data_IF_996860943635
#
_entry.id   IF_996860943635
#
_cell.length_a   1.000
_cell.length_b   1.000
_cell.length_c   1.000
_cell.angle_alpha   90.00
_cell.angle_beta   90.00
_cell.angle_gamma   90.00
#
_symmetry.space_group_name_H-M   'P 1'
#
loop_
_entity.id
_entity.type
_entity.pdbx_description
1 polymer ?
#
# COMPACT_ATOMS: atom_id res chain seq x y z
N UNK A 1 -18.85 22.31 7.84
CA UNK A 1 -17.41 22.54 7.10
C UNK A 1 -16.93 21.17 7.15
N UNK A 2 -16.14 21.17 5.71
CA UNK A 2 -15.52 20.06 5.39
C UNK A 2 -14.51 19.74 6.48
N UNK A 3 -14.50 17.94 6.78
CA UNK A 3 -14.39 17.16 7.69
C UNK A 3 -12.78 16.14 6.59
N UNK A 4 -12.49 16.63 5.60
CA UNK A 4 -11.66 16.22 5.03
C UNK A 4 -10.15 16.79 5.03
N UNK A 5 -10.14 18.01 5.68
CA UNK A 5 -8.96 19.40 6.06
C UNK A 5 -8.83 18.99 7.99
N UNK A 6 -9.98 18.08 8.01
CA UNK A 6 -9.44 18.05 10.34
C UNK A 6 -8.56 17.01 10.23
N UNK A 7 -7.51 17.17 11.15
CA UNK A 7 -5.97 16.44 11.68
C UNK A 7 -6.79 15.25 11.69
N UNK A 8 -5.73 14.27 11.70
CA UNK A 8 -6.08 13.00 12.13
C UNK A 8 -4.73 12.24 12.81
N UNK A 9 -4.89 11.47 13.96
CA UNK A 9 -3.90 11.09 15.07
C UNK A 9 -3.56 9.74 15.00
N UNK A 10 -2.64 8.74 14.74
CA UNK A 10 -3.01 7.41 14.64
C UNK A 10 -1.70 7.23 15.76
N UNK A 11 -1.82 7.05 16.48
CA UNK A 11 -0.44 6.90 17.62
C UNK A 11 0.13 7.66 17.72
N UNK A 12 1.32 8.02 17.95
CA UNK A 12 2.38 9.04 18.02
C UNK A 12 2.20 10.45 16.66
N UNK A 13 1.86 9.78 15.15
CA UNK A 13 1.53 11.25 14.37
C UNK A 13 0.34 11.31 14.17
N UNK A 14 0.92 12.83 13.88
CA UNK A 14 -0.57 13.52 13.28
C UNK A 14 -0.56 13.94 11.95
N UNK A 15 -1.28 13.93 11.24
CA UNK A 15 -1.74 14.19 9.54
C UNK A 15 -2.63 14.93 9.77
N UNK A 16 -2.04 16.22 8.99
CA UNK A 16 -2.76 17.91 8.69
C UNK A 16 -4.36 17.46 8.04
N UNK A 17 -3.96 16.38 7.57
CA UNK A 17 -5.76 16.34 6.29
C UNK A 17 -5.79 14.69 6.31
N UNK A 18 -6.58 14.64 5.58
CA UNK A 18 -7.59 13.19 5.59
C UNK A 18 -7.21 13.11 4.02
N UNK A 19 -6.31 13.69 2.97
CA UNK A 19 -6.21 13.62 1.69
C UNK A 19 -4.82 12.91 1.46
N UNK A 20 -4.95 11.18 1.35
CA UNK A 20 -3.28 10.69 1.27
C UNK A 20 -2.78 10.21 0.13
N UNK A 21 -1.75 10.38 -0.17
CA UNK A 21 -0.69 9.96 -1.46
C UNK A 21 -0.90 8.38 -1.47
N UNK A 22 -2.05 7.59 -2.44
CA UNK A 22 -1.81 6.05 -2.23
C UNK A 22 -0.62 5.57 -3.27
N UNK A 23 -0.45 4.32 -2.69
CA UNK A 23 1.46 3.51 -3.08
C UNK A 23 0.92 3.72 -4.87
N UNK A 24 1.90 3.99 -5.85
CA UNK A 24 2.06 3.99 -6.91
C UNK A 24 3.16 3.72 -7.71
N UNK A 25 3.45 2.10 -8.00
CA UNK A 25 4.50 2.28 -8.63
C UNK A 25 5.22 3.30 -9.88
N UNK A 26 6.82 3.87 -9.93
CA UNK A 26 6.76 4.61 -10.48
C UNK A 26 8.19 3.76 -12.31
N UNK A 27 8.38 2.18 -10.96
CA UNK A 27 9.56 1.54 -12.46
C UNK A 27 10.28 2.72 -12.31
N UNK A 28 11.08 3.31 -11.68
CA UNK A 28 12.25 4.13 -12.02
C UNK A 28 13.54 4.16 -10.93
N UNK A 29 13.43 3.17 -10.26
CA UNK A 29 14.07 2.39 -9.38
C UNK A 29 15.59 1.97 -10.32
N UNK A 30 16.82 1.74 -9.64
CA UNK A 30 17.75 1.19 -10.38
C UNK A 30 18.78 0.32 -10.04
N UNK A 31 18.50 -1.44 -9.90
CA UNK A 31 19.02 -1.98 -8.79
C UNK A 31 18.56 -2.01 -7.74
N UNK A 32 17.13 -1.69 -7.38
CA UNK A 32 16.54 -1.22 -6.38
C UNK A 32 16.75 -0.29 -5.26
N UNK A 33 17.53 0.64 -6.42
CA UNK A 33 17.58 2.08 -5.68
C UNK A 33 16.70 3.15 -6.02
N UNK A 34 16.25 3.98 -5.34
CA UNK A 34 15.14 5.06 -5.62
C UNK A 34 16.28 6.60 -5.78
N UNK A 35 15.77 7.40 -6.87
CA UNK A 35 17.07 8.20 -7.14
C UNK A 35 16.10 9.58 -7.60
N UNK A 36 16.45 10.40 -8.16
CA UNK A 36 16.48 11.80 -8.80
C UNK A 36 15.05 11.66 -8.89
N UNK A 37 13.86 10.72 -9.66
CA UNK A 37 12.87 10.51 -10.58
C UNK A 37 12.16 10.99 -9.13
N UNK A 38 12.09 9.75 -7.89
CA UNK A 38 11.39 9.47 -6.67
C UNK A 38 11.90 10.98 -5.72
N UNK A 39 12.87 11.36 -5.54
CA UNK A 39 12.86 12.79 -4.90
C UNK A 39 12.19 13.80 -5.45
N UNK A 40 12.03 13.61 -7.48
CA UNK A 40 10.81 15.21 -7.64
C UNK A 40 9.80 14.33 -7.73
N UNK A 41 9.08 13.53 -8.19
CA UNK A 41 8.17 12.58 -7.80
C UNK A 41 7.33 13.12 -6.19
N UNK A 42 7.31 12.44 -5.73
CA UNK A 42 6.98 12.67 -4.22
C UNK A 42 7.48 13.98 -3.59
N UNK A 43 8.35 14.65 -4.04
CA UNK A 43 9.01 15.98 -3.54
C UNK A 43 7.76 17.05 -3.96
N UNK A 44 6.69 16.66 -5.01
CA UNK A 44 5.42 17.19 -5.68
C UNK A 44 4.37 17.28 -5.17
N UNK A 45 4.18 16.07 -4.74
CA UNK A 45 3.09 15.85 -3.45
C UNK A 45 3.38 16.59 -2.15
N UNK A 46 4.68 16.29 -1.77
CA UNK A 46 4.68 17.05 -0.67
C UNK A 46 4.62 18.59 -0.57
N UNK A 47 4.63 19.48 -1.55
CA UNK A 47 4.42 21.17 -1.83
C UNK A 47 3.26 21.00 -2.44
N UNK A 48 2.33 19.81 -2.41
CA UNK A 48 0.81 19.57 -2.46
C UNK A 48 0.15 19.88 -1.44
N UNK A 49 1.06 20.04 -0.19
CA UNK A 49 0.06 19.83 1.25
C UNK A 49 -1.09 18.70 1.80
N UNK A 50 -0.84 17.76 1.00
CA UNK A 50 -1.13 16.28 1.09
C UNK A 50 -0.88 15.97 2.69
N UNK A 51 -1.86 15.11 3.91
CA UNK A 51 -1.66 14.64 5.10
C UNK A 51 -0.34 13.18 5.32
N UNK A 52 -0.73 13.05 4.02
CA UNK A 52 0.62 11.18 3.89
C UNK A 52 0.83 11.19 2.54
N UNK A 53 2.07 10.94 2.01
CA UNK A 53 2.54 10.19 0.87
C UNK A 53 3.16 8.31 1.13
N UNK A 54 2.03 7.50 0.69
CA UNK A 54 2.86 6.51 1.09
C UNK A 54 3.27 6.43 -0.60
N UNK A 55 4.39 5.89 -0.20
CA UNK A 55 6.24 5.45 -1.19
C UNK A 55 5.48 3.70 -1.74
N UNK A 56 5.63 3.57 -3.14
CA UNK A 56 5.06 2.58 -3.86
C UNK A 56 5.52 1.71 -3.35
N UNK A 57 4.91 0.27 -3.83
CA UNK A 57 5.38 -1.12 -3.34
C UNK A 57 6.93 -1.34 -3.54
N UNK A 58 7.44 -1.73 -1.76
CA UNK A 58 8.88 -1.66 -2.29
C UNK A 58 9.30 -3.01 -1.35
N UNK A 59 10.39 -3.52 -2.37
CA UNK A 59 10.82 -5.19 -2.28
C UNK A 59 11.43 -5.27 -0.66
N UNK A 60 10.72 -5.99 -0.32
CA UNK A 60 11.76 -6.48 1.42
C UNK A 60 12.87 -7.26 1.05
N UNK A 61 12.86 -8.17 0.51
CA UNK A 61 14.01 -8.83 -0.74
C UNK A 61 14.06 -8.45 -2.13
N UNK A 62 15.00 -8.76 -2.90
CA UNK A 62 15.53 -7.84 -4.20
C UNK A 62 14.55 -9.23 -5.42
N UNK A 63 14.00 -10.35 -4.92
CA UNK A 63 13.04 -11.41 -5.43
C UNK A 63 11.62 -10.66 -5.15
N UNK A 64 11.42 -10.01 -4.46
CA UNK A 64 10.01 -9.42 -4.04
C UNK A 64 9.54 -8.71 -4.50
N UNK A 65 10.64 -7.54 -5.69
CA UNK A 65 10.16 -6.49 -6.55
C UNK A 65 8.76 -6.90 -7.36
N UNK A 66 7.97 -6.07 -7.70
CA UNK A 66 7.07 -6.58 -8.98
C UNK A 66 7.73 -6.46 -9.84
N UNK A 67 8.85 -5.21 -10.25
CA UNK A 67 9.79 -5.11 -11.53
C UNK A 67 11.31 -5.37 -11.39
N UNK A 68 11.76 -5.32 -12.25
CA UNK A 68 13.39 -4.75 -12.43
C UNK A 68 13.32 -3.51 -11.89
N UNK A 69 12.52 -2.46 -12.30
CA UNK A 69 12.73 -0.72 -12.25
C UNK A 69 12.07 -0.75 -10.63
N UNK A 70 11.24 -1.50 -10.25
CA UNK A 70 10.55 -1.64 -8.56
C UNK A 70 11.75 -1.18 -7.43
N UNK A 71 11.96 -0.16 -6.45
CA UNK A 71 12.51 -0.09 -5.11
C UNK A 71 12.69 -1.76 -4.69
N UNK A 72 12.97 -1.79 -3.37
CA UNK A 72 13.82 -2.73 -2.28
C UNK A 72 14.30 -1.94 -1.15
N UNK A 73 14.03 -2.54 0.13
CA UNK A 73 14.91 -1.70 1.59
C UNK A 73 15.55 -3.20 1.98
N UNK A 74 15.96 -3.77 1.03
CA UNK A 74 16.75 -5.46 1.19
C UNK A 74 18.19 -5.08 2.17
N UNK A 75 18.40 -3.86 2.24
CA UNK A 75 19.78 -3.34 2.93
C UNK A 75 19.63 -1.90 3.63
N UNK A 76 20.72 -1.34 4.07
CA UNK A 76 20.89 -0.30 5.26
C UNK A 76 21.23 0.49 3.98
N UNK A 77 22.22 0.19 2.92
CA UNK A 77 22.44 0.92 1.62
C UNK A 77 20.60 1.45 0.59
N UNK A 78 20.10 0.89 0.57
CA UNK A 78 18.91 0.69 -0.07
C UNK A 78 17.77 2.17 0.72
N UNK A 79 17.96 1.30 1.73
CA UNK A 79 17.37 2.44 2.87
C UNK A 79 17.58 3.37 3.27
N UNK A 80 18.77 3.89 2.76
CA UNK A 80 19.29 5.24 2.90
C UNK A 80 19.24 5.86 2.27
N UNK A 81 18.89 5.73 0.75
CA UNK A 81 18.41 6.43 -0.84
C UNK A 81 17.29 7.15 -0.22
N UNK A 82 16.21 6.40 0.69
CA UNK A 82 14.78 7.55 0.79
C UNK A 82 15.17 8.54 1.48
N UNK A 83 16.27 8.75 2.49
CA UNK A 83 16.42 9.66 3.85
C UNK A 83 16.12 10.47 2.81
N UNK A 84 16.50 11.51 1.63
CA UNK A 84 16.63 13.00 0.73
C UNK A 84 14.81 13.31 0.90
N UNK A 85 14.23 12.38 0.27
CA UNK A 85 12.66 12.72 -0.40
C UNK A 85 11.89 12.25 1.52
N UNK A 86 12.30 11.46 2.33
CA UNK A 86 11.59 12.26 3.55
C UNK A 86 12.10 12.60 4.45
N UNK A 87 13.19 13.72 4.41
CA UNK A 87 13.63 15.08 4.71
C UNK A 87 12.69 16.10 3.95
N UNK A 88 12.55 15.81 3.03
CA UNK A 88 12.59 17.15 2.08
C UNK A 88 10.56 17.07 2.32
N UNK A 89 9.60 16.27 2.55
CA UNK A 89 8.28 15.55 2.55
C UNK A 89 8.38 16.19 4.66
N UNK A 90 8.86 16.10 5.47
CA UNK A 90 9.23 16.41 6.48
C UNK A 90 9.03 18.27 6.85
N UNK A 91 10.28 18.63 6.17
CA UNK A 91 10.29 19.99 6.16
C UNK A 91 9.07 20.59 5.54
N UNK A 92 8.14 20.28 5.05
CA UNK A 92 6.79 21.09 4.35
C UNK A 92 5.73 20.32 5.41
N UNK A 93 5.83 19.62 6.83
CA UNK A 93 5.01 18.90 7.66
C UNK A 93 3.92 17.95 7.13
N UNK A 94 4.61 17.46 5.76
CA UNK A 94 3.95 15.88 5.52
C UNK A 94 4.45 14.40 5.76
N UNK A 95 3.58 13.67 6.42
CA UNK A 95 4.07 12.41 6.91
C UNK A 95 4.43 11.49 5.67
N UNK A 96 5.27 10.54 5.80
CA UNK A 96 5.55 9.85 4.64
C UNK A 96 5.53 8.14 5.53
N UNK A 97 4.70 7.50 4.30
CA UNK A 97 4.91 5.61 4.75
C UNK A 97 5.37 5.31 3.93
N UNK A 98 5.85 4.15 3.76
CA UNK A 98 6.06 3.32 3.16
C UNK A 98 5.58 2.13 3.04
N UNK A 99 4.97 1.21 1.83
CA UNK A 99 4.58 -0.13 1.34
C UNK A 99 5.29 -1.05 1.52
N UNK A 100 5.77 -2.45 2.68
CA UNK A 100 6.66 -3.13 2.16
C UNK A 100 6.02 -4.38 1.31
N UNK A 101 6.87 -4.73 0.31
CA UNK A 101 5.86 -5.60 -0.27
C UNK A 101 6.55 -6.98 -0.64
N UNK A 102 5.93 -7.97 -1.06
CA UNK A 102 6.44 -9.23 -1.97
C UNK A 102 5.40 -9.59 -3.25
N UNK A 103 6.07 -9.13 -4.41
CA UNK A 103 5.15 -9.61 -5.19
C UNK A 103 4.79 -11.14 -6.01
N UNK A 104 5.43 -11.91 -4.97
CA UNK A 104 4.97 -13.65 -5.19
C UNK A 104 4.85 -13.75 -7.25
N UNK A 105 4.02 -14.59 -7.29
CA UNK A 105 3.56 -14.98 -8.61
C UNK A 105 3.38 -13.69 -9.57
N UNK A 106 3.80 -12.80 -8.99
CA UNK A 106 4.05 -11.21 -10.30
C UNK A 106 5.08 -10.78 -10.00
N UNK A 107 5.85 -11.46 -9.39
CA UNK A 107 7.27 -10.90 -9.65
C UNK A 107 7.98 -10.80 -10.66
N UNK A 108 9.03 -10.40 -10.85
CA UNK A 108 9.96 -10.00 -12.10
C UNK A 108 9.58 -9.75 -13.48
N UNK A 109 8.39 -8.57 -13.36
CA UNK A 109 8.49 -8.24 -14.97
C UNK A 109 9.39 -7.21 -15.56
N UNK A 110 9.47 -6.72 -16.49
CA UNK A 110 10.05 -5.64 -17.26
C UNK A 110 9.05 -4.39 -16.90
N UNK A 111 9.47 -3.47 -17.58
CA UNK A 111 8.65 -2.17 -17.03
C UNK A 111 7.69 -2.16 -17.93
N UNK A 112 6.50 -1.53 -17.38
CA UNK A 112 5.04 -1.39 -18.43
C UNK A 112 5.37 -1.04 -19.55
N UNK A 113 6.11 -0.11 -20.34
CA UNK A 113 6.39 0.55 -21.37
C UNK A 113 7.00 -0.23 -22.04
N UNK A 114 7.94 -1.90 -21.65
CA UNK A 114 8.62 -2.79 -22.00
C UNK A 114 8.07 -3.72 -22.20
N UNK A 115 6.75 -4.05 -23.31
CA UNK A 115 6.13 -4.98 -23.63
C UNK A 115 5.55 -5.75 -21.75
N UNK A 116 5.74 -5.04 -20.67
CA UNK A 116 5.19 -5.59 -19.08
C UNK A 116 5.45 -7.40 -19.19
N UNK A 117 6.07 -7.74 -19.91
CA UNK A 117 6.46 -9.52 -19.62
C UNK A 117 7.33 -9.62 -18.65
N UNK A 118 7.40 -10.78 -18.49
CA UNK A 118 8.67 -11.82 -17.34
C UNK A 118 9.78 -11.04 -17.81
N UNK A 119 10.74 -10.81 -17.28
CA UNK A 119 12.26 -10.26 -17.19
C UNK A 119 13.03 -11.77 -17.65
N UNK A 120 14.00 -11.91 -18.61
CA UNK A 120 14.45 -12.83 -18.56
C UNK A 120 15.80 -12.93 -17.32
N UNK A 121 16.61 -13.99 -17.43
CA UNK A 121 17.38 -13.92 -16.19
C UNK A 121 18.84 -13.18 -16.67
N UNK A 122 19.07 -12.95 -17.84
CA UNK A 122 20.03 -12.25 -18.89
C UNK A 122 20.06 -10.21 -18.36
N UNK A 123 18.33 -10.18 -18.20
CA UNK A 123 17.17 -8.92 -18.02
C UNK A 123 17.43 -8.74 -16.57
N UNK A 124 18.26 -9.07 -15.88
CA UNK A 124 17.72 -9.27 -13.87
C UNK A 124 16.92 -9.52 -13.45
N UNK A 125 15.98 -10.68 -14.65
CA UNK A 125 14.85 -11.63 -13.73
C UNK A 125 15.28 -12.45 -13.22
N UNK A 126 14.00 -12.83 -12.14
CA UNK A 126 14.46 -14.19 -11.04
C UNK A 126 13.07 -14.84 -11.18
N UNK A 127 13.11 -15.98 -10.57
CA UNK A 127 12.45 -16.83 -10.47
C UNK A 127 11.30 -16.89 -9.53
N UNK A 128 9.48 -16.62 -10.03
CA UNK A 128 9.02 -15.84 -8.74
C UNK A 128 8.61 -16.94 -7.45
N UNK A 129 7.95 -16.77 -6.65
CA UNK A 129 7.65 -17.81 -5.50
C UNK A 129 6.70 -17.27 -5.12
N UNK A 130 5.39 -18.42 -4.81
CA UNK A 130 4.01 -18.00 -4.58
C UNK A 130 3.56 -18.84 -3.25
N UNK A 131 2.68 -19.23 -2.48
CA UNK A 131 1.06 -20.33 -1.60
C UNK A 131 1.57 -21.36 -2.31
N UNK A 132 1.69 -21.37 -4.37
CA UNK A 132 1.72 -22.72 -4.67
C UNK A 132 2.09 -22.20 -6.44
N UNK A 133 2.53 -23.46 -6.79
CA UNK A 133 2.76 -23.88 -7.93
C UNK A 133 1.93 -23.28 -8.94
N UNK A 134 0.96 -21.97 -9.44
CA UNK A 134 -0.09 -21.72 -10.06
C UNK A 134 0.29 -20.18 -10.37
N UNK A 135 0.43 -20.52 -11.94
CA UNK A 135 0.83 -19.22 -12.55
C UNK A 135 -0.29 -18.52 -12.22
N UNK A 136 -0.03 -16.73 -11.86
CA UNK A 136 -0.72 -15.92 -12.84
C UNK A 136 -0.90 -15.54 -14.36
N UNK A 137 -2.48 -15.01 -15.00
CA UNK A 137 -2.13 -15.47 -16.40
C UNK A 137 -1.45 -14.44 -16.87
N UNK A 138 -0.41 -14.47 -18.28
CA UNK A 138 0.55 -14.16 -18.72
C UNK A 138 1.94 -13.82 -18.03
N UNK A 139 1.85 -14.91 -16.79
CA UNK A 139 2.93 -15.19 -15.85
C UNK A 139 3.69 -16.43 -15.77
N UNK A 140 5.05 -16.30 -15.09
CA UNK A 140 5.68 -17.60 -15.85
C UNK A 140 5.03 -18.30 -14.17
N UNK A 141 5.21 -19.44 -14.55
CA UNK A 141 4.63 -20.86 -13.31
C UNK A 141 5.47 -20.11 -12.11
N UNK A 142 5.32 -20.15 -11.10
CA UNK A 142 6.59 -19.90 -9.59
C UNK A 142 6.45 -21.48 -8.67
N UNK A 143 7.35 -21.17 -8.30
CA UNK A 143 7.77 -21.97 -6.97
C UNK A 143 7.17 -21.90 -6.09
N UNK A 144 6.25 -22.93 -5.35
CA UNK A 144 5.78 -22.91 -4.17
C UNK A 144 6.61 -22.74 -2.74
N UNK A 145 6.86 -21.98 -1.98
CA UNK A 145 7.15 -21.17 -0.59
C UNK A 145 7.48 -22.37 0.11
N UNK A 146 8.44 -23.27 0.65
CA UNK A 146 8.80 -23.74 1.76
C UNK A 146 8.08 -22.83 3.04
N UNK A 147 7.84 -23.86 4.21
CA UNK A 147 7.76 -23.51 5.42
C UNK A 147 8.88 -22.42 6.19
N UNK A 148 10.14 -23.21 5.85
CA UNK A 148 11.32 -22.26 6.46
C UNK A 148 11.24 -21.31 5.55
N UNK A 149 11.14 -20.92 4.61
CA UNK A 149 11.16 -19.80 2.95
C UNK A 149 9.95 -18.65 3.85
N UNK A 150 8.69 -18.96 4.21
CA UNK A 150 7.96 -18.07 4.76
C UNK A 150 8.36 -17.89 6.43
N UNK A 151 8.88 -18.74 7.02
CA UNK A 151 9.51 -17.87 7.92
C UNK A 151 10.87 -17.29 7.61
N UNK A 152 11.24 -16.84 7.13
CA UNK A 152 12.45 -16.17 6.68
C UNK A 152 12.14 -15.33 6.35
N UNK A 153 11.12 -15.01 5.19
CA UNK A 153 10.35 -13.90 4.60
C UNK A 153 9.30 -13.31 5.79
N UNK A 154 8.88 -13.47 6.52
CA UNK A 154 8.65 -13.01 8.12
C UNK A 154 9.52 -12.06 8.34
N UNK A 155 10.61 -12.65 9.00
CA UNK A 155 11.78 -12.21 8.98
C UNK A 155 12.40 -10.87 8.38
N UNK A 156 12.46 -10.98 6.71
CA UNK A 156 12.63 -9.95 5.95
C UNK A 156 11.66 -8.82 5.91
N UNK A 157 10.67 -9.02 6.34
CA UNK A 157 9.25 -7.44 6.69
C UNK A 157 9.81 -7.42 7.87
N UNK A 158 10.49 -8.21 9.15
CA UNK A 158 10.50 -7.33 10.06
C UNK A 158 12.06 -6.33 10.11
N UNK A 159 13.03 -6.60 9.37
CA UNK A 159 13.80 -5.96 9.37
C UNK A 159 14.07 -5.15 8.16
N UNK A 160 13.47 -5.06 7.19
CA UNK A 160 12.53 -4.42 6.65
C UNK A 160 12.07 -2.87 7.00
N UNK A 161 11.02 -3.67 8.12
CA UNK A 161 9.79 -2.68 9.00
C UNK A 161 11.03 -1.37 9.64
N UNK A 162 12.08 -2.32 10.22
CA UNK A 162 13.02 -1.62 11.00
C UNK A 162 13.88 -0.75 10.61
N UNK A 163 14.43 -1.29 9.31
CA UNK A 163 15.31 -0.21 8.38
C UNK A 163 14.34 1.51 7.92
N UNK A 164 13.65 0.89 7.82
CA UNK A 164 12.40 2.26 7.27
C UNK A 164 11.84 2.98 8.63
N UNK A 165 11.36 2.45 9.73
CA UNK A 165 11.62 3.68 11.25
C UNK A 165 13.11 4.30 11.05
N UNK A 166 14.14 3.17 11.06
CA UNK A 166 15.35 3.94 11.31
C UNK A 166 15.52 5.47 10.38
N UNK A 167 15.26 5.20 9.01
CA UNK A 167 15.56 6.62 8.24
C UNK A 167 14.38 7.41 8.18
N UNK A 168 13.41 7.25 9.46
CA UNK A 168 12.46 8.33 9.69
C UNK A 168 10.92 8.19 8.59
N UNK A 169 10.80 6.97 8.28
CA UNK A 169 8.88 6.50 7.77
C UNK A 169 8.32 7.00 8.96
N UNK A 170 7.06 7.70 9.10
CA UNK A 170 6.35 7.94 9.89
C UNK A 170 5.17 6.62 9.88
N UNK A 171 5.17 5.80 8.75
CA UNK A 171 4.00 5.07 8.88
C UNK A 171 4.66 3.40 7.70
N UNK A 172 4.78 2.30 8.67
CA UNK A 172 4.99 1.02 8.06
C UNK A 172 3.11 0.53 7.48
N UNK A 173 3.55 0.44 6.19
CA UNK A 173 2.40 -0.59 5.69
C UNK A 173 2.73 -1.81 4.85
N UNK A 174 2.07 -3.10 5.07
CA UNK A 174 2.20 -4.58 4.65
C UNK A 174 0.95 -4.43 3.55
N UNK A 175 1.86 -4.76 1.81
CA UNK A 175 0.93 -4.48 1.21
C UNK A 175 0.79 -6.40 0.83
N UNK A 176 -0.67 -6.33 1.86
CA UNK A 176 -1.63 -7.57 1.27
C UNK A 176 -2.42 -7.97 0.42
N UNK A 177 -2.67 -6.98 -0.89
CA UNK A 177 -3.41 -7.14 -1.99
C UNK A 177 -2.94 -7.71 -3.20
N UNK A 178 -4.04 -7.21 -4.25
CA UNK A 178 -3.47 -6.98 -5.40
C UNK A 178 -3.20 -8.03 -5.83
N UNK A 179 -3.21 -9.42 -5.82
CA UNK A 179 -2.78 -10.87 -6.06
C UNK A 179 -1.14 -10.69 -5.44
N UNK A 180 -0.78 -9.63 -4.86
CA UNK A 180 0.83 -10.21 -4.31
C UNK A 180 0.76 -11.47 -2.82
N UNK A 181 1.74 -11.36 -2.59
CA UNK A 181 1.80 -12.61 -1.74
C UNK A 181 1.49 -12.63 -0.94
N UNK A 182 1.14 -11.79 0.49
CA UNK A 182 0.24 -12.48 1.37
C UNK A 182 -1.51 -12.61 0.89
N UNK A 183 -1.65 -11.99 -0.59
CA UNK A 183 -3.28 -12.43 -0.94
C UNK A 183 -2.70 -13.74 -2.03
N UNK A 184 -1.76 -13.88 -2.27
CA UNK A 184 -1.73 -15.11 -2.65
C UNK A 184 -1.65 -16.32 -1.33
N UNK A 185 -1.51 -16.02 -0.20
CA UNK A 185 -1.74 -16.97 0.50
C UNK A 185 -3.15 -16.78 1.08
N UNK A 186 -3.91 -16.28 1.37
CA UNK A 186 -5.19 -15.75 2.00
C UNK A 186 -6.08 -15.81 1.00
N UNK A 187 -6.41 -15.84 -0.51
CA UNK A 187 -7.10 -16.55 -1.70
C UNK A 187 -7.00 -17.62 -1.30
N UNK A 188 -8.58 -18.71 -1.81
CA UNK A 188 -8.26 -19.85 -2.04
C UNK A 188 -7.52 -20.34 -3.48
N UNK A 189 -8.04 -19.15 -4.13
CA UNK A 189 -7.78 -19.12 -5.80
C UNK A 189 -6.67 -19.08 -6.28
N UNK A 190 -5.44 -19.00 -5.33
CA UNK A 190 -4.03 -19.32 -5.34
C UNK A 190 -3.22 -19.94 -4.55
N UNK A 191 -3.92 -20.38 -3.36
CA UNK A 191 -3.30 -21.24 -2.03
C UNK A 191 -3.82 -22.57 -2.17
N UNK A 192 -3.22 -23.62 -2.93
CA UNK A 192 -3.70 -25.52 -2.97
C UNK A 192 -2.40 -25.81 -2.09
N UNK A 193 -1.88 -25.25 -1.23
CA UNK A 193 -1.79 -25.21 0.05
C UNK A 193 -2.22 -26.57 0.95
N UNK A 194 -1.27 -27.67 1.52
CA UNK A 194 -2.06 -28.69 2.17
C UNK A 194 -1.42 -28.83 3.49
N UNK A 195 -0.07 -27.78 4.00
CA UNK A 195 0.71 -27.52 4.95
C UNK A 195 -0.05 -26.61 6.12
N UNK A 196 0.49 -26.25 7.19
CA UNK A 196 -0.17 -25.36 8.13
C UNK A 196 -0.24 -23.93 7.19
N UNK A 197 -0.08 -23.22 6.23
CA UNK A 197 -0.26 -22.38 5.50
C UNK A 197 -1.36 -22.15 4.28
N UNK A 198 -1.90 -23.23 4.21
CA UNK A 198 -3.12 -23.71 3.06
C UNK A 198 -4.25 -24.34 3.87
N UNK A 199 -5.41 -24.65 3.02
CA UNK A 199 -6.92 -25.22 3.29
C UNK A 199 -7.72 -24.08 4.24
N UNK A 200 -7.84 -24.15 5.18
CA UNK A 200 -8.47 -23.69 6.09
C UNK A 200 -8.47 -22.16 6.68
N UNK A 201 -9.58 -21.25 6.56
CA UNK A 201 -9.49 -19.78 6.51
C UNK A 201 -7.85 -19.31 7.49
N UNK A 202 -8.35 -19.83 8.56
CA UNK A 202 -6.97 -19.64 9.54
C UNK A 202 -5.15 -19.81 9.62
N UNK A 203 -5.29 -21.13 8.32
CA UNK A 203 -4.30 -21.56 7.97
C UNK A 203 -3.86 -20.72 6.60
N UNK A 204 -4.59 -20.66 5.69
CA UNK A 204 -4.31 -19.01 4.37
C UNK A 204 -3.98 -17.98 5.29
N UNK A 205 -4.49 -16.96 6.27
CA UNK A 205 -4.63 -16.08 6.78
C UNK A 205 -3.09 -15.89 7.83
N UNK A 206 -2.43 -17.07 7.99
CA UNK A 206 -1.60 -17.38 9.30
C UNK A 206 -0.12 -16.42 8.98
N UNK A 207 0.12 -16.72 7.38
CA UNK A 207 1.61 -15.81 7.00
C UNK A 207 1.45 -14.33 7.03
N UNK A 208 0.10 -14.13 6.85
CA UNK A 208 -0.09 -12.46 7.00
C UNK A 208 -0.07 -12.06 8.56
N UNK A 209 -0.93 -12.75 9.50
CA UNK A 209 -0.75 -12.38 11.09
C UNK A 209 0.19 -12.52 11.66
N UNK A 210 1.05 -14.00 11.62
CA UNK A 210 2.32 -14.08 12.19
C UNK A 210 3.36 -12.65 11.95
N UNK A 211 3.28 -12.36 10.62
CA UNK A 211 4.08 -11.70 9.92
C UNK A 211 3.47 -10.04 10.37
N UNK A 212 2.70 -9.73 10.47
CA UNK A 212 1.95 -8.67 11.46
C UNK A 212 2.14 -8.65 12.85
N UNK A 213 2.08 -9.82 13.48
CA UNK A 213 2.63 -9.10 14.70
C UNK A 213 4.02 -9.56 15.37
N UNK A 214 4.47 -10.30 14.24
CA UNK A 214 6.46 -10.14 14.48
C UNK A 214 6.69 -8.45 13.91
N UNK A 215 6.20 -7.84 12.72
CA UNK A 215 6.05 -6.69 12.58
C UNK A 215 6.23 -5.19 13.56
N UNK A 216 4.82 -5.76 14.28
CA UNK A 216 4.25 -4.83 15.08
C UNK A 216 5.16 -4.91 16.64
N UNK A 217 5.37 -6.27 16.70
CA UNK A 217 6.48 -6.02 17.76
C UNK A 217 7.89 -5.82 17.90
N UNK A 218 8.26 -5.30 16.36
CA UNK A 218 9.54 -5.45 16.18
C UNK A 218 9.73 -3.39 16.03
N UNK A 219 8.98 -2.80 16.09
CA UNK A 219 8.68 -1.48 15.38
C UNK A 219 8.20 -0.06 16.62
N UNK A 220 8.37 0.67 16.91
CA UNK A 220 8.10 1.17 18.07
C UNK A 220 6.66 1.27 18.58
N UNK A 221 6.09 1.21 19.36
CA UNK A 221 4.70 1.83 19.57
C UNK A 221 4.18 2.33 19.05
N UNK A 222 5.00 3.95 19.18
CA UNK A 222 4.22 5.11 18.69
C UNK A 222 3.63 5.55 16.89
N UNK A 223 4.78 4.18 16.29
CA UNK A 223 4.61 4.40 14.80
C UNK A 223 3.31 3.54 14.46
N UNK A 224 2.19 3.82 13.45
CA UNK A 224 1.09 3.13 12.93
C UNK A 224 1.64 2.10 12.26
N UNK A 225 0.99 1.11 12.28
CA UNK A 225 1.67 0.03 10.99
C UNK A 225 -0.46 0.00 10.58
N UNK A 226 0.12 -0.41 9.02
CA UNK A 226 -1.70 -0.35 8.17
C UNK A 226 -1.07 -1.58 7.61
N UNK A 227 -2.13 -2.15 7.05
CA UNK A 227 -1.94 -3.37 6.19
C UNK A 227 -3.04 -2.50 4.80
N UNK A 228 -2.65 -3.09 3.96
CA UNK A 228 -3.19 -2.98 2.19
C UNK A 228 -4.28 -4.41 1.99
N UNK A 229 -5.22 -4.31 1.93
CA UNK A 229 -6.09 -5.68 1.61
C UNK A 229 -6.49 -5.20 0.30
N UNK A 230 -6.57 -6.73 -0.28
CA UNK A 230 -7.89 -6.70 -1.45
C UNK A 230 -9.37 -7.25 -0.88
N UNK A 231 -10.21 -6.45 -0.29
CA UNK A 231 -11.68 -7.05 0.20
C UNK A 231 -12.31 -8.25 -0.48
N UNK A 232 -12.04 -8.09 -2.04
CA UNK A 232 -12.70 -9.07 -2.44
C UNK A 232 -11.96 -9.94 -4.11
N UNK A 233 -12.16 -10.95 -4.45
CA UNK A 233 -11.36 -11.22 -5.75
C UNK A 233 -12.53 -11.13 -7.22
N UNK A 234 -13.72 -10.61 -6.53
CA UNK A 234 -14.64 -10.19 -7.52
C UNK A 234 -14.67 -11.33 -8.15
N UNK A 235 -14.89 -12.82 -7.73
CA UNK A 235 -15.28 -13.98 -8.48
C UNK A 235 -16.07 -15.10 -7.35
N UNK A 236 -16.86 -15.92 -7.71
CA UNK A 236 -17.16 -17.12 -7.01
C UNK A 236 -16.68 -18.00 -6.56
N UNK A 237 -16.20 -18.12 -5.48
CA UNK A 237 -15.51 -19.41 -4.74
C UNK A 237 -13.95 -18.49 -4.18
N UNK A 238 -13.59 -17.45 -4.76
CA UNK A 238 -12.27 -16.37 -4.49
C UNK A 238 -12.49 -15.55 -2.99
N UNK A 239 -11.57 -14.63 -2.43
CA UNK A 239 -11.65 -14.29 -1.27
C UNK A 239 -12.97 -13.27 -1.48
N UNK A 240 -13.72 -13.18 -0.46
CA UNK A 240 -14.53 -12.07 -0.15
C UNK A 240 -14.72 -10.81 0.89
N UNK A 241 -15.68 -10.54 1.15
CA UNK A 241 -15.70 -9.25 2.03
C UNK A 241 -15.90 -9.83 3.09
N UNK A 242 -16.66 -10.88 3.34
CA UNK A 242 -17.06 -11.83 4.99
C UNK A 242 -15.47 -12.50 5.42
N UNK A 243 -15.00 -12.83 4.99
CA UNK A 243 -13.58 -13.21 4.67
C UNK A 243 -12.17 -12.30 5.45
N UNK A 244 -12.85 -10.81 4.68
CA UNK A 244 -11.45 -9.81 4.61
C UNK A 244 -12.59 -8.88 6.11
N UNK A 245 -13.59 -9.01 6.60
CA UNK A 245 -14.16 -8.51 7.68
C UNK A 245 -13.41 -9.62 8.92
N UNK A 246 -13.87 -10.68 8.89
CA UNK A 246 -13.01 -11.91 9.79
C UNK A 246 -11.37 -11.50 9.93
N UNK A 247 -11.04 -11.36 8.26
CA UNK A 247 -9.36 -10.66 8.89
C UNK A 247 -9.01 -9.97 9.30
N UNK A 248 -9.51 -8.71 9.20
CA UNK A 248 -9.68 -7.41 9.89
C UNK A 248 -9.26 -7.03 11.26
N UNK A 249 -10.69 -8.10 11.89
CA UNK A 249 -11.17 -8.02 13.48
C UNK A 249 -9.89 -8.64 13.62
N UNK A 250 -8.95 -9.54 13.25
CA UNK A 250 -7.75 -10.38 14.16
C UNK A 250 -7.20 -9.39 13.76
N UNK A 251 -6.37 -8.46 12.76
CA UNK A 251 -5.55 -7.92 12.40
C UNK A 251 -5.43 -6.41 13.24
N UNK A 252 -6.81 -5.40 13.43
CA UNK A 252 -7.06 -5.04 14.81
C UNK A 252 -7.02 -5.49 16.28
N UNK A 253 -6.45 -7.35 16.30
CA UNK A 253 -6.34 -7.48 17.79
C UNK A 253 -4.78 -7.99 17.64
N UNK A 254 -4.00 -7.84 16.87
CA UNK A 254 -2.95 -7.52 16.53
C UNK A 254 -2.06 -6.21 16.52
N UNK A 255 -2.72 -5.44 16.59
CA UNK A 255 -2.35 -4.15 16.90
C UNK A 255 -1.98 -3.26 15.45
N UNK A 256 -2.81 -3.56 14.06
CA UNK A 256 -3.18 -2.79 13.15
C UNK A 256 -3.63 -1.84 13.16
N UNK A 257 -3.31 -0.32 13.02
CA UNK A 257 -4.02 0.96 13.32
C UNK A 257 -4.95 1.35 12.04
N UNK A 258 -4.50 0.89 11.04
CA UNK A 258 -5.56 1.15 9.77
C UNK A 258 -5.56 0.18 8.71
N UNK A 259 -6.89 -0.23 8.33
CA UNK A 259 -6.55 -1.17 6.97
C UNK A 259 -6.69 -0.17 5.76
N UNK A 260 -6.16 -0.16 4.59
CA UNK A 260 -6.08 0.52 3.34
C UNK A 260 -6.92 -0.12 2.80
N UNK A 261 -8.09 0.19 2.21
CA UNK A 261 -9.11 -1.22 1.74
C UNK A 261 -9.24 -1.00 0.17
N UNK A 262 -8.66 -2.05 -0.70
CA UNK A 262 -8.73 -2.28 -2.03
C UNK A 262 -9.20 -3.02 -2.46
N UNK A 263 -9.68 -3.81 -3.54
CA UNK A 263 -10.44 -4.63 -4.13
C UNK A 263 -9.19 -5.49 -5.32
N UNK A 264 -9.32 -6.45 -5.39
CA UNK A 264 -9.00 -7.61 -6.85
C UNK A 264 -7.69 -7.05 -7.14
N UNK A 265 -7.22 -7.95 -8.27
CA UNK A 265 -5.91 -8.29 -8.68
C UNK A 265 -5.65 -9.20 -8.64
N UNK A 266 -5.76 -10.84 -7.93
CA UNK A 266 -5.46 -11.78 -7.52
C UNK A 266 -6.05 -12.39 -9.20
N UNK A 267 -7.32 -12.18 -9.60
CA UNK A 267 -7.65 -12.96 -11.01
C UNK A 267 -7.46 -11.92 -12.23
N UNK A 268 -7.42 -12.64 -13.32
CA UNK A 268 -6.76 -11.59 -14.26
C UNK A 268 -8.22 -11.55 -15.11
N UNK A 269 -8.36 -10.30 -15.44
CA UNK A 269 -9.82 -10.06 -16.40
C UNK A 269 -10.83 -9.91 -15.35
N UNK A 270 -11.09 -10.46 -14.28
CA UNK A 270 -12.18 -9.95 -12.90
C UNK A 270 -13.27 -9.22 -13.44
N UNK A 271 -14.49 -9.26 -13.22
CA UNK A 271 -15.83 -8.30 -13.59
C UNK A 271 -15.90 -7.21 -12.94
N UNK A 272 -14.71 -6.15 -13.00
CA UNK A 272 -14.92 -5.40 -12.09
C UNK A 272 -15.56 -4.19 -12.52
N UNK A 273 -16.71 -3.63 -12.23
CA UNK A 273 -17.16 -2.36 -12.33
C UNK A 273 -17.14 -1.38 -11.81
N UNK A 274 -15.77 -1.04 -12.32
CA UNK A 274 -15.21 0.32 -11.77
C UNK A 274 -15.82 1.66 -11.79
N UNK A 275 -16.39 2.15 -11.12
CA UNK A 275 -16.91 3.81 -11.17
C UNK A 275 -16.89 4.56 -9.87
N UNK A 276 -16.83 5.71 -9.88
CA UNK A 276 -16.67 6.82 -8.59
C UNK A 276 -16.82 6.01 -7.74
N UNK A 277 -15.64 6.09 -6.64
CA UNK A 277 -16.10 5.02 -4.89
C UNK A 277 -16.74 3.97 -5.42
N UNK A 278 -16.39 2.63 -6.27
CA UNK A 278 -16.97 1.54 -6.12
C UNK A 278 -15.91 1.09 -4.97
N UNK A 279 -14.84 1.07 -4.49
CA UNK A 279 -14.29 0.30 -3.31
C UNK A 279 -14.69 0.77 -1.72
N UNK A 280 -15.53 2.18 -1.84
CA UNK A 280 -15.79 2.58 -0.76
C UNK A 280 -16.77 1.96 0.22
N UNK A 281 -17.68 1.51 -0.31
CA UNK A 281 -18.63 0.12 0.53
C UNK A 281 -17.54 -1.12 0.93
N UNK A 282 -16.79 -1.64 0.44
CA UNK A 282 -16.00 -2.15 1.07
C UNK A 282 -15.20 -1.48 2.64
N UNK A 283 -14.57 -0.60 2.37
CA UNK A 283 -14.45 -0.01 3.69
C UNK A 283 -14.86 0.64 4.75
N UNK A 284 -15.86 1.15 4.04
CA UNK A 284 -17.32 1.33 4.85
C UNK A 284 -17.77 -0.24 6.01
N UNK A 285 -17.99 -1.22 5.17
CA UNK A 285 -18.42 -2.47 6.14
C UNK A 285 -17.32 -3.00 6.81
N UNK A 286 -16.15 -3.39 6.34
CA UNK A 286 -15.09 -3.38 7.81
C UNK A 286 -14.96 -2.35 9.02
N UNK A 287 -15.10 -1.10 8.44
CA UNK A 287 -14.82 0.00 9.58
C UNK A 287 -15.91 -0.19 10.34
N UNK A 288 -16.94 -0.44 10.09
CA UNK A 288 -18.58 -0.67 10.78
C UNK A 288 -18.70 -1.86 11.58
N UNK A 289 -18.44 -3.06 10.81
CA UNK A 289 -18.32 -4.58 11.56
C UNK A 289 -17.04 -4.71 12.24
N UNK A 290 -15.94 -4.34 12.41
CA UNK A 290 -14.56 -4.30 13.13
C UNK A 290 -14.34 -3.39 14.15
N UNK A 291 -14.83 -2.30 13.64
CA UNK A 291 -14.22 -0.64 14.39
C UNK A 291 -13.03 -0.50 13.68
N UNK A 292 -12.12 -1.00 12.96
CA UNK A 292 -10.91 -0.33 12.67
C UNK A 292 -11.05 0.83 12.08
N UNK A 293 -9.35 1.41 12.19
CA UNK A 293 -9.66 2.10 11.05
C UNK A 293 -9.26 2.16 9.05
N UNK A 294 -10.36 2.81 8.30
CA UNK A 294 -9.81 2.19 7.41
C UNK A 294 -9.53 3.48 6.57
N UNK A 295 -8.95 2.94 5.34
CA UNK A 295 -9.22 4.41 4.14
C UNK A 295 -9.88 3.96 2.95
N UNK A 296 -10.24 4.68 1.79
CA UNK A 296 -11.08 4.45 0.90
C UNK A 296 -9.85 5.10 -0.34
N UNK A 297 -10.44 3.73 -1.13
CA UNK A 297 -9.83 4.07 -2.74
C UNK A 297 -10.65 4.12 -3.91
N UNK A 298 -10.49 4.34 -4.84
CA UNK A 298 -10.80 3.82 -6.34
C UNK A 298 -11.97 4.56 -6.50
N UNK A 299 -11.59 5.79 -7.74
CA UNK A 299 -12.08 6.69 -8.71
C UNK A 299 -12.51 7.91 -7.61
N UNK A 300 -11.43 8.09 -6.31
CA UNK A 300 -12.27 9.11 -5.70
C UNK A 300 -11.21 10.14 -6.24
N UNK A 301 -11.61 11.49 -7.18
CA UNK A 301 -11.21 12.31 -7.88
C UNK A 301 -11.59 13.92 -7.70
N UNK A 302 -13.03 13.87 -7.21
CA UNK A 302 -13.39 15.05 -6.41
C UNK A 302 -13.27 15.67 -5.28
N UNK A 303 -12.78 16.93 -4.92
CA UNK A 303 -12.64 17.42 -3.79
C UNK A 303 -14.37 16.34 -2.91
N UNK A 304 -15.28 16.99 -3.06
CA UNK A 304 -16.33 17.27 -2.37
C UNK A 304 -16.84 15.27 -2.50
N UNK A 305 -16.22 14.36 -3.19
CA UNK A 305 -16.83 13.48 -3.07
C UNK A 305 -15.60 12.78 -2.07
N UNK A 306 -14.67 12.90 -1.93
CA UNK A 306 -13.71 12.92 -0.92
C UNK A 306 -14.30 13.30 0.71
N UNK A 307 -14.64 14.74 0.18
CA UNK A 307 -14.67 15.22 1.99
C UNK A 307 -16.57 14.79 2.37
N UNK A 308 -16.98 14.13 1.22
CA UNK A 308 -18.57 13.69 1.74
C UNK A 308 -18.21 12.12 2.51
N UNK A 309 -17.30 11.04 1.87
CA UNK A 309 -16.85 9.96 2.40
C UNK A 309 -16.16 9.89 3.64
N UNK A 310 -15.70 11.26 4.13
CA UNK A 310 -15.25 11.25 5.59
C UNK A 310 -16.57 11.95 6.34
N UNK A 311 -17.17 12.62 5.91
CA UNK A 311 -18.38 13.98 6.68
C UNK A 311 -19.18 12.38 6.93
N UNK A 312 -19.76 11.68 6.22
CA UNK A 312 -20.38 10.64 6.48
C UNK A 312 -19.98 9.19 7.14
N UNK A 313 -18.74 8.90 7.50
CA UNK A 313 -17.94 8.09 8.20
C UNK A 313 -17.65 7.17 7.65
N UNK A 314 -17.73 6.83 5.94
CA UNK A 314 -17.49 5.35 5.29
C UNK A 314 -16.36 5.22 5.55
N UNK A 315 -15.23 6.49 5.22
CA UNK A 315 -13.74 6.07 5.94
C UNK A 315 -12.67 7.05 7.02
N UNK A 316 -12.01 6.60 7.45
CA UNK A 316 -11.28 7.69 7.95
C UNK A 316 -9.85 8.63 7.23
N UNK A 317 -9.89 8.16 6.14
CA UNK A 317 -9.48 9.39 5.43
C UNK A 317 -9.52 8.41 4.05
N UNK A 318 -9.02 9.30 2.24
CA UNK A 318 -8.92 8.86 1.41
C UNK A 318 -7.34 8.85 1.30
N UNK A 319 -7.03 7.91 -0.04
CA UNK A 319 -6.17 7.24 -0.70
C UNK A 319 -6.79 7.89 -2.18
N UNK A 320 -5.62 8.36 -3.08
CA UNK A 320 -6.01 9.12 -4.15
C UNK A 320 -4.28 8.56 -4.97
N UNK A 321 -5.02 7.65 -6.08
CA UNK A 321 -3.82 7.96 -6.55
C UNK A 321 -3.91 8.45 -8.12
N UNK A 322 -4.45 7.93 -9.52
CA UNK A 322 -4.53 8.24 -10.66
C UNK A 322 -4.56 10.27 -10.69
N UNK A 323 -5.22 10.63 -9.48
CA UNK A 323 -5.91 11.81 -9.06
C UNK A 323 -4.37 12.88 -9.21
N UNK A 324 -3.70 11.98 -8.34
CA UNK A 324 -2.66 12.91 -7.62
C UNK A 324 -1.40 12.85 -9.01
N UNK A 325 -1.53 11.74 -9.57
CA UNK A 325 -0.19 11.97 -11.11
C UNK A 325 -1.21 13.02 -11.58
N UNK A 326 -1.94 13.45 -12.26
CA UNK A 326 -2.57 14.37 -12.58
C UNK A 326 -2.96 16.00 -12.20
N UNK A 327 -2.50 15.95 -10.84
CA UNK A 327 -2.25 17.14 -9.99
C UNK A 327 -1.90 16.78 -8.72
N UNK A 328 -0.65 16.95 -8.91
CA UNK A 328 0.29 17.01 -7.48
C UNK A 328 -0.31 17.65 -6.08
N UNK A 329 -0.90 18.95 -6.35
CA UNK A 329 -1.53 19.77 -5.62
C UNK A 329 -3.08 19.73 -5.62
N UNK A 330 -3.31 18.39 -5.50
CA UNK A 330 -4.65 18.29 -5.42
C UNK A 330 -5.18 18.94 -3.86
N UNK A 331 -4.71 18.75 -2.87
CA UNK A 331 -5.12 19.47 -1.75
C UNK A 331 -5.16 20.56 -1.47
N UNK A 332 -4.47 21.83 -2.23
CA UNK A 332 -4.19 22.81 -2.29
C UNK A 332 -5.59 22.99 -3.06
N UNK A 333 -5.69 22.71 -4.15
CA UNK A 333 -7.23 22.82 -4.98
C UNK A 333 -8.49 22.57 -4.29
N UNK A 334 -8.48 21.13 -3.64
CA UNK A 334 -9.54 20.86 -2.78
C UNK A 334 -9.63 21.83 -1.76
N UNK A 335 -8.73 22.82 -0.74
CA UNK A 335 -8.99 23.28 -0.18
C UNK A 335 -9.86 24.72 -0.50
N UNK A 336 -9.53 24.80 -1.68
CA UNK A 336 -9.91 26.56 -2.80
C UNK A 336 -11.41 26.19 -3.03
N UNK A 337 -11.56 25.03 -3.66
CA UNK A 337 -13.11 24.46 -3.74
C UNK A 337 -13.70 24.23 -2.63
N UNK A 338 -13.47 23.46 -1.47
CA UNK A 338 -14.34 23.63 -0.51
C UNK A 338 -14.52 24.72 0.43
N UNK A 339 -13.45 25.60 0.13
CA UNK A 339 -13.66 26.98 1.22
C UNK A 339 -12.58 26.90 2.53
N UNK A 340 -11.89 26.35 2.16
CA UNK A 340 -11.15 26.17 3.60
C UNK A 340 -9.99 26.58 3.46
N UNK A 341 -9.71 27.33 4.48
CA UNK A 341 -8.64 27.87 4.38
C UNK A 341 -6.79 27.20 5.32
N UNK A 342 -6.29 27.05 4.10
CA UNK A 342 -4.95 25.96 4.29
C UNK A 342 -3.72 26.75 4.02
N UNK A 343 -2.41 26.63 4.97
CA UNK A 343 -1.36 27.25 4.78
C UNK A 343 -0.73 26.30 3.00
N UNK A 344 -0.36 27.00 2.33
CA UNK A 344 -0.01 26.90 1.35
C UNK A 344 1.79 27.17 1.13
N UNK A 345 2.73 26.59 0.60
CA UNK A 345 4.40 27.01 0.85
C UNK A 345 4.41 28.30 0.16
N UNK A 346 5.45 29.12 0.45
CA UNK A 346 5.63 30.65 0.22
C UNK A 346 6.09 30.74 -1.08
N UNK A 347 6.76 29.58 -1.75
CA UNK A 347 7.10 29.86 -3.04
C UNK A 347 5.85 30.12 -4.06
N UNK A 348 5.25 29.39 -3.96
CA UNK A 348 3.82 29.22 -4.67
C UNK A 348 2.54 29.58 -4.25
N UNK A 349 2.81 30.67 -3.01
CA UNK A 349 1.26 30.94 -2.73
C UNK A 349 0.51 32.06 -3.53
N UNK A 350 1.39 32.98 -4.12
CA UNK A 350 0.69 33.89 -4.65
C UNK A 350 -0.23 32.86 -5.82
N UNK A 351 -0.25 31.92 -6.34
CA UNK A 351 -1.12 30.83 -7.15
C UNK A 351 -2.83 30.69 -6.37
N UNK A 352 -2.83 31.41 -5.15
CA UNK A 352 -4.13 31.40 -4.39
C UNK A 352 -5.18 31.76 -5.55
N UNK A 353 -6.21 31.25 -5.46
CA UNK A 353 -7.18 32.43 -6.36
C UNK A 353 -7.81 32.79 -4.76
N UNK A 354 -8.17 34.31 -5.64
CA UNK A 354 -8.60 35.29 -4.86
C UNK A 354 -10.19 35.28 -4.37
#
# INVERSE_FOLDING_TARGET
MSALFDPLTIREVEFNNRIWVSPMCQYMAKDGFVGQWHDVHLGSFATGGTGLIMVEATGVVPEGRISIGCPSIEDDAHAAAFKPMIDFAHSHDVKVGIQLAHAGRKAGTMLPWDDHRIATKEEGGWQAVSSSAIAFEGYAEPRALTVAEIHQLTQDFVDAAKRAVAIGFDVIELHAAHGYLFHQFYSPLANMGTDEYGGEFANRTRFLLETVAAVRNAIPTGTPLFVRISATDWVDDGWNLIDSVELCAQLKALGVDLVDVSTGGNVHNAPIKATPGFQVPFATAIRTETGIMTTAVGLITEPEQADHIIQTGEADAVFMAREFLRNPRFPLFAAEKLGVKIKWPLPIERGKLS
#
